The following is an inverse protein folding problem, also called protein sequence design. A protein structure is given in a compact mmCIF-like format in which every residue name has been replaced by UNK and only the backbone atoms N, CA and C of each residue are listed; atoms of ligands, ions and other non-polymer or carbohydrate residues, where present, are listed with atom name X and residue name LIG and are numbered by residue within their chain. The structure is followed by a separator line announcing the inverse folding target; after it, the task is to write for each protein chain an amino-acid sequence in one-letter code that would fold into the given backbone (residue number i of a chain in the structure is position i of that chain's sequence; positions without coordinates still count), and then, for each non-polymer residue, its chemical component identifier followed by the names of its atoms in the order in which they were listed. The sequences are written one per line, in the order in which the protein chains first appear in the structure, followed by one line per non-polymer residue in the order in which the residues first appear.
data_IF_346201259829
#
_entry.id   IF_346201259829
#
_cell.length_a   1.000
_cell.length_b   1.000
_cell.length_c   1.000
_cell.angle_alpha   90.00
_cell.angle_beta   90.00
_cell.angle_gamma   90.00
#
_symmetry.space_group_name_H-M   'P 1'
#
loop_
_entity.id
_entity.type
_entity.pdbx_description
1 polymer ?
#
# COMPACT_ATOMS: atom_id res chain seq x y z
N UNK A 1 29.19 47.80 -0.95
CA UNK A 1 29.11 47.85 -2.06
C UNK A 1 29.30 46.66 -2.65
N UNK A 2 28.23 47.05 -3.97
CA UNK A 2 28.02 45.97 -4.90
C UNK A 2 29.22 45.56 -5.85
N UNK A 3 29.58 44.54 -6.40
CA UNK A 3 30.34 43.59 -7.43
C UNK A 3 29.42 42.70 -7.52
N UNK A 4 28.60 42.96 -8.67
CA UNK A 4 28.95 42.53 -10.04
C UNK A 4 29.20 41.16 -10.73
N UNK A 5 28.22 41.02 -11.73
CA UNK A 5 27.65 39.60 -12.25
C UNK A 5 28.52 39.41 -13.62
N UNK A 6 29.10 38.25 -13.84
CA UNK A 6 29.89 37.71 -14.96
C UNK A 6 29.16 36.16 -15.47
N UNK A 7 28.38 36.67 -16.74
CA UNK A 7 27.86 35.29 -16.78
C UNK A 7 28.46 34.66 -17.76
N UNK A 8 29.22 33.59 -18.16
CA UNK A 8 29.44 32.43 -19.11
C UNK A 8 28.61 31.16 -19.68
N UNK A 9 28.00 31.38 -20.97
CA UNK A 9 27.42 30.20 -21.10
C UNK A 9 28.11 28.70 -21.53
N UNK A 10 27.34 27.86 -21.56
CA UNK A 10 27.66 26.94 -21.46
C UNK A 10 27.24 26.09 -23.02
N UNK A 11 27.87 25.93 -24.01
CA UNK A 11 27.25 25.84 -25.17
C UNK A 11 27.42 24.38 -25.71
N UNK A 12 26.49 23.74 -26.44
CA UNK A 12 26.53 22.43 -26.31
C UNK A 12 27.09 22.25 -27.80
N UNK A 13 27.92 21.10 -27.83
CA UNK A 13 28.69 20.09 -29.30
C UNK A 13 28.63 19.01 -28.97
N UNK A 14 27.66 18.26 -29.75
CA UNK A 14 28.21 16.60 -30.30
C UNK A 14 28.71 16.43 -31.18
N UNK A 15 29.36 15.72 -31.65
CA UNK A 15 30.31 15.30 -32.50
C UNK A 15 29.94 13.37 -32.43
N UNK A 16 29.32 13.10 -33.73
CA UNK A 16 29.85 11.93 -33.97
C UNK A 16 31.03 11.88 -34.64
N UNK A 17 32.20 10.72 -35.11
CA UNK A 17 32.96 10.44 -35.39
C UNK A 17 33.18 9.00 -36.24
N UNK A 18 32.81 8.68 -36.81
CA UNK A 18 33.53 7.23 -37.64
C UNK A 18 34.56 7.88 -38.82
N UNK A 19 35.41 6.70 -38.71
CA UNK A 19 36.36 6.17 -39.80
C UNK A 19 36.91 4.96 -39.88
N UNK A 20 36.19 4.34 -40.83
CA UNK A 20 37.10 2.70 -41.49
C UNK A 20 38.22 3.39 -41.75
N UNK A 21 39.31 3.01 -42.51
CA UNK A 21 39.94 1.31 -42.79
C UNK A 21 41.75 1.89 -43.47
N UNK A 22 42.04 -0.10 -43.12
CA UNK A 22 43.46 -0.30 -43.65
C UNK A 22 44.32 0.00 -42.94
N UNK A 23 45.24 -0.87 -43.04
CA UNK A 23 45.52 -2.16 -43.95
C UNK A 23 46.19 -3.35 -43.06
N UNK A 24 46.16 -4.52 -43.73
CA UNK A 24 46.66 -5.83 -43.59
C UNK A 24 47.69 -6.12 -44.79
N UNK A 25 48.14 -7.27 -44.72
CA UNK A 25 48.26 -9.20 -43.81
C UNK A 25 49.50 -8.94 -42.71
N UNK A 26 49.68 -10.32 -42.85
CA UNK A 26 49.33 -11.66 -42.75
C UNK A 26 50.21 -12.39 -41.73
N UNK A 27 50.08 -13.65 -40.89
CA UNK A 27 49.11 -14.21 -41.38
C UNK A 27 49.57 -15.38 -40.13
N UNK A 28 48.85 -16.66 -40.50
CA UNK A 28 47.72 -17.60 -41.01
C UNK A 28 47.35 -18.48 -40.74
N UNK A 29 46.13 -19.65 -41.29
CA UNK A 29 45.72 -20.60 -40.97
C UNK A 29 44.17 -20.46 -39.56
N UNK A 30 43.68 -20.22 -40.23
CA UNK A 30 42.18 -20.51 -39.45
C UNK A 30 41.86 -22.11 -39.51
N UNK A 31 41.54 -22.64 -38.01
CA UNK A 31 41.12 -23.37 -37.88
C UNK A 31 39.48 -23.46 -37.60
N UNK A 32 38.29 -23.44 -38.35
CA UNK A 32 37.01 -23.78 -38.44
C UNK A 32 36.29 -24.27 -37.54
N UNK A 33 35.45 -23.95 -36.26
CA UNK A 33 35.12 -24.65 -35.72
C UNK A 33 33.60 -23.74 -35.79
N UNK A 34 32.50 -24.63 -36.29
CA UNK A 34 31.29 -23.63 -36.29
C UNK A 34 30.45 -24.30 -35.08
N UNK A 35 30.44 -22.62 -33.90
CA UNK A 35 29.42 -22.41 -32.91
C UNK A 35 28.47 -21.86 -33.37
N UNK A 36 27.84 -23.54 -33.42
CA UNK A 36 25.93 -23.44 -33.35
C UNK A 36 25.89 -21.88 -32.25
N UNK A 37 24.42 -21.11 -32.39
CA UNK A 37 23.95 -20.88 -30.94
C UNK A 37 23.72 -21.66 -30.26
N UNK A 38 24.23 -21.71 -29.02
CA UNK A 38 23.69 -22.64 -27.75
C UNK A 38 22.54 -22.16 -27.50
N UNK A 39 21.46 -23.10 -27.69
CA UNK A 39 20.19 -23.32 -27.86
C UNK A 39 19.70 -22.80 -26.41
N UNK A 40 19.05 -21.78 -26.29
CA UNK A 40 18.38 -21.23 -24.95
C UNK A 40 17.24 -22.55 -24.34
N UNK A 41 18.43 -22.64 -23.26
CA UNK A 41 18.19 -24.35 -22.09
C UNK A 41 16.41 -23.52 -21.96
N UNK A 42 15.89 -24.60 -22.08
CA UNK A 42 14.17 -24.37 -21.75
C UNK A 42 13.78 -24.46 -20.07
N UNK A 43 13.47 -23.38 -20.17
CA UNK A 43 13.30 -22.82 -18.54
C UNK A 43 12.21 -24.03 -18.02
N UNK A 44 13.15 -23.86 -16.62
CA UNK A 44 12.85 -25.55 -15.53
C UNK A 44 11.79 -24.93 -15.88
N UNK A 45 10.61 -26.21 -15.78
CA UNK A 45 9.26 -26.20 -15.52
C UNK A 45 8.98 -25.31 -13.73
N UNK A 46 8.65 -24.60 -13.82
CA UNK A 46 8.06 -23.83 -12.63
C UNK A 46 8.15 -24.83 -11.51
N UNK A 47 8.65 -24.99 -10.60
CA UNK A 47 8.55 -25.66 -9.30
C UNK A 47 6.99 -25.31 -8.75
N UNK A 48 6.38 -27.04 -8.02
CA UNK A 48 5.73 -26.66 -7.53
C UNK A 48 5.52 -26.37 -6.39
N UNK A 49 4.82 -25.20 -6.04
CA UNK A 49 5.24 -24.25 -5.03
C UNK A 49 5.11 -24.75 -3.39
N UNK A 50 3.81 -26.41 -3.43
CA UNK A 50 3.96 -26.86 -2.44
C UNK A 50 5.53 -28.03 -1.89
N UNK A 51 5.88 -28.41 -3.29
CA UNK A 51 7.06 -28.86 -2.88
C UNK A 51 8.27 -27.95 -2.61
N UNK A 52 8.47 -27.31 -3.23
CA UNK A 52 9.61 -25.72 -2.68
C UNK A 52 9.06 -25.66 -0.99
N UNK A 53 7.87 -25.63 -0.59
CA UNK A 53 7.77 -25.59 0.86
C UNK A 53 7.64 -26.61 1.67
N UNK A 54 7.66 -28.14 0.91
CA UNK A 54 7.77 -29.06 2.41
C UNK A 54 9.23 -29.44 2.04
N UNK A 55 9.94 -28.85 0.83
CA UNK A 55 11.50 -29.26 0.71
C UNK A 55 12.22 -28.26 1.92
N UNK A 56 11.69 -26.70 1.88
CA UNK A 56 11.82 -26.02 3.08
C UNK A 56 11.95 -25.93 4.49
N UNK A 57 10.68 -26.90 5.24
CA UNK A 57 10.31 -27.27 6.04
C UNK A 57 11.22 -28.02 6.63
N UNK A 58 11.46 -29.09 5.27
CA UNK A 58 12.69 -30.16 5.76
C UNK A 58 13.74 -29.97 5.82
N UNK A 59 14.18 -28.67 5.42
CA UNK A 59 15.34 -27.77 5.73
C UNK A 59 14.98 -27.33 7.16
N UNK A 60 14.17 -26.83 7.44
CA UNK A 60 14.22 -25.85 9.04
C UNK A 60 14.02 -26.94 10.13
N UNK A 61 13.44 -28.24 9.67
CA UNK A 61 13.34 -29.43 10.54
C UNK A 61 15.04 -29.53 11.12
N UNK A 62 15.47 -29.46 10.26
CA UNK A 62 17.35 -29.96 10.55
C UNK A 62 18.21 -28.69 11.46
N UNK A 63 17.57 -27.63 11.34
CA UNK A 63 17.91 -26.21 12.39
C UNK A 63 16.87 -26.46 13.90
N UNK A 64 16.15 -27.01 13.29
CA UNK A 64 14.74 -26.16 14.61
C UNK A 64 14.25 -27.69 14.69
N UNK A 65 14.72 -28.70 15.25
CA UNK A 65 13.76 -30.26 15.42
C UNK A 65 12.51 -30.04 15.42
N UNK A 66 12.17 -29.79 16.57
CA UNK A 66 10.98 -29.18 17.37
C UNK A 66 10.15 -28.59 16.63
N UNK A 67 10.40 -27.64 15.43
CA UNK A 67 9.55 -26.67 14.43
C UNK A 67 8.15 -27.69 14.39
N UNK A 68 7.15 -27.03 13.90
CA UNK A 68 5.96 -27.45 14.14
C UNK A 68 5.45 -26.76 13.04
N UNK A 69 4.85 -27.27 12.37
CA UNK A 69 3.81 -26.53 10.80
C UNK A 69 2.41 -26.03 11.12
N UNK A 70 1.73 -26.12 12.52
CA UNK A 70 0.90 -25.94 13.06
C UNK A 70 1.21 -24.20 13.69
N UNK A 71 0.32 -23.56 13.38
CA UNK A 71 0.66 -22.00 13.85
C UNK A 71 2.10 -21.50 12.57
N UNK A 72 2.23 -21.90 12.06
CA UNK A 72 3.38 -21.78 10.69
C UNK A 72 2.88 -20.80 9.73
N UNK A 73 3.40 -19.64 9.68
CA UNK A 73 3.09 -18.73 8.65
C UNK A 73 4.17 -18.77 7.89
N UNK A 74 3.73 -18.70 6.09
CA UNK A 74 4.55 -19.04 5.51
C UNK A 74 4.71 -17.97 4.11
N UNK A 75 5.29 -17.00 3.15
CA UNK A 75 5.47 -16.88 1.89
C UNK A 75 6.28 -17.59 1.07
N UNK A 76 6.25 -17.30 -0.12
CA UNK A 76 6.76 -18.53 -0.91
C UNK A 76 6.84 -16.63 -2.54
N UNK A 77 8.49 -17.08 -2.79
CA UNK A 77 8.55 -16.08 -3.93
C UNK A 77 10.39 -16.09 -4.32
N UNK A 78 10.44 -15.64 -5.52
CA UNK A 78 12.02 -15.38 -5.47
C UNK A 78 11.89 -13.86 -4.84
N UNK A 79 13.27 -14.35 -4.06
CA UNK A 79 13.75 -13.59 -3.27
C UNK A 79 15.63 -12.53 -4.01
N UNK A 80 16.08 -13.22 -5.02
CA UNK A 80 17.23 -12.84 -5.57
C UNK A 80 17.15 -13.02 -6.72
N UNK A 81 16.13 -12.85 -7.61
CA UNK A 81 15.76 -13.14 -9.20
C UNK A 81 16.53 -14.45 -10.10
N UNK A 82 16.94 -15.36 -9.59
CA UNK A 82 17.35 -16.39 -9.86
C UNK A 82 15.92 -16.85 -10.98
N UNK A 83 14.71 -16.44 -10.64
CA UNK A 83 13.92 -17.13 -11.36
C UNK A 83 13.27 -18.46 -10.89
N UNK A 84 13.53 -18.77 -9.57
CA UNK A 84 13.02 -20.03 -8.59
C UNK A 84 12.70 -19.32 -7.92
N UNK A 85 11.15 -19.42 -7.24
CA UNK A 85 10.64 -19.29 -5.91
C UNK A 85 11.33 -19.89 -4.41
N UNK A 86 11.96 -18.87 -3.58
CA UNK A 86 12.06 -18.98 -2.34
C UNK A 86 11.13 -19.52 -1.39
N UNK A 87 11.73 -19.82 0.32
CA UNK A 87 10.21 -19.46 0.81
C UNK A 87 11.05 -18.84 2.37
N UNK A 88 10.24 -18.06 3.03
CA UNK A 88 10.21 -17.38 3.98
C UNK A 88 9.03 -18.26 5.28
N UNK A 89 9.50 -18.36 6.68
CA UNK A 89 8.48 -19.22 7.05
C UNK A 89 8.87 -18.23 8.67
N UNK A 90 7.58 -17.50 9.26
CA UNK A 90 8.08 -17.34 10.43
C UNK A 90 7.05 -18.52 11.51
N UNK A 91 7.68 -18.74 12.24
CA UNK A 91 7.25 -20.22 13.59
C UNK A 91 7.29 -19.25 15.19
N UNK A 92 6.29 -19.95 15.79
CA UNK A 92 6.91 -19.67 17.09
C UNK A 92 7.89 -20.48 17.94
N UNK A 93 8.13 -19.93 19.00
CA UNK A 93 8.97 -20.61 20.07
C UNK A 93 7.93 -20.66 20.78
N UNK A 94 7.71 -21.96 21.40
CA UNK A 94 6.79 -22.45 22.38
C UNK A 94 7.00 -24.08 22.11
N UNK A 95 6.05 -24.50 23.64
CA UNK A 95 5.29 -26.02 23.59
C UNK A 95 4.59 -26.63 22.87
N UNK A 96 4.46 -27.48 22.23
CA UNK A 96 3.46 -28.05 21.52
C UNK A 96 1.88 -27.51 22.08
N UNK A 97 1.50 -27.48 23.43
CA UNK A 97 0.32 -27.18 23.89
C UNK A 97 -0.06 -25.61 23.88
N UNK A 98 0.95 -24.06 23.37
CA UNK A 98 0.63 -23.05 23.55
C UNK A 98 0.10 -22.64 22.30
N UNK A 99 -1.12 -22.54 22.00
CA UNK A 99 -1.60 -22.12 21.19
C UNK A 99 -1.97 -20.64 20.60
N UNK A 100 -0.66 -20.43 21.49
CA UNK A 100 -0.38 -18.34 21.33
C UNK A 100 1.08 -18.89 21.32
N UNK A 101 2.23 -18.17 20.60
CA UNK A 101 3.38 -18.16 20.44
C UNK A 101 3.58 -16.93 21.32
N UNK A 102 4.10 -16.68 22.01
CA UNK A 102 4.85 -15.07 22.51
C UNK A 102 6.08 -14.70 22.10
N UNK A 103 6.27 -15.41 21.72
CA UNK A 103 7.15 -14.89 20.47
C UNK A 103 7.37 -15.68 18.87
N UNK A 104 7.32 -15.12 17.68
CA UNK A 104 7.54 -15.07 16.64
C UNK A 104 8.82 -15.02 16.12
N UNK A 105 9.31 -16.39 15.93
CA UNK A 105 10.56 -15.91 14.85
C UNK A 105 10.91 -16.25 13.36
N UNK A 106 11.15 -16.34 12.61
CA UNK A 106 11.06 -16.06 11.02
C UNK A 106 12.99 -16.78 10.36
N UNK A 107 12.84 -17.70 9.25
CA UNK A 107 13.97 -17.93 8.72
C UNK A 107 13.80 -17.51 7.14
N UNK A 108 14.72 -17.83 6.53
CA UNK A 108 14.44 -17.62 4.74
C UNK A 108 15.54 -18.86 4.52
N UNK A 109 14.99 -19.34 3.47
CA UNK A 109 15.33 -20.74 2.82
C UNK A 109 15.35 -20.37 1.29
N UNK A 110 16.69 -20.57 0.86
CA UNK A 110 16.79 -20.11 -0.66
C UNK A 110 16.84 -21.42 -1.13
N UNK A 111 16.00 -21.70 -2.24
CA UNK A 111 16.10 -22.45 -3.44
C UNK A 111 17.21 -22.64 -4.21
N UNK A 112 18.08 -23.51 -3.73
CA UNK A 112 19.58 -24.16 -4.47
C UNK A 112 19.41 -25.00 -5.27
N UNK A 113 20.09 -25.33 -6.93
CA UNK A 113 20.22 -26.67 -7.12
C UNK A 113 20.76 -27.67 -6.48
N UNK A 114 21.36 -27.55 -5.18
CA UNK A 114 22.37 -28.23 -4.01
C UNK A 114 20.84 -28.77 -3.25
N UNK A 115 19.53 -28.44 -3.32
CA UNK A 115 18.68 -28.36 -2.16
C UNK A 115 18.40 -27.03 -1.35
N UNK A 116 17.33 -27.15 -0.93
CA UNK A 116 17.07 -25.84 -0.10
C UNK A 116 18.19 -24.82 0.98
N UNK A 117 18.55 -23.95 0.96
CA UNK A 117 19.54 -23.35 1.69
C UNK A 117 18.95 -22.10 2.52
N UNK A 118 19.04 -23.09 3.80
CA UNK A 118 18.89 -22.00 4.73
C UNK A 118 19.58 -21.05 5.51
N UNK A 119 19.43 -19.75 5.29
CA UNK A 119 20.05 -18.95 5.07
C UNK A 119 20.66 -18.37 7.02
N UNK A 120 21.60 -17.56 7.08
CA UNK A 120 22.34 -16.86 8.06
C UNK A 120 21.07 -16.03 9.12
N UNK A 121 20.28 -16.11 10.43
CA UNK A 121 19.38 -15.41 11.21
C UNK A 121 20.88 -14.34 11.58
N UNK A 122 21.00 -13.02 10.13
CA UNK A 122 21.63 -12.14 11.29
C UNK A 122 20.22 -10.82 11.11
N UNK A 123 20.39 -10.23 12.38
CA UNK A 123 19.34 -8.88 12.74
C UNK A 123 18.05 -9.57 11.89
N UNK A 124 17.33 -10.51 12.43
CA UNK A 124 16.22 -10.64 12.96
C UNK A 124 15.48 -9.78 14.18
N UNK A 125 14.96 -8.87 14.39
CA UNK A 125 14.28 -8.57 16.12
C UNK A 125 14.03 -9.56 16.34
N UNK A 126 14.06 -9.64 18.00
CA UNK A 126 12.80 -10.36 18.44
C UNK A 126 11.72 -9.63 18.73
N UNK A 127 11.32 -9.02 17.77
CA UNK A 127 9.90 -8.43 17.54
C UNK A 127 9.43 -9.89 16.91
N UNK A 128 8.43 -10.18 17.15
CA UNK A 128 7.74 -11.17 16.84
C UNK A 128 7.33 -10.05 15.43
N UNK A 129 6.97 -11.16 14.04
CA UNK A 129 6.30 -10.41 12.48
C UNK A 129 5.63 -11.74 12.32
N UNK A 130 4.56 -10.49 11.45
CA UNK A 130 3.37 -11.37 10.69
C UNK A 130 4.27 -11.47 9.13
N UNK A 131 3.85 -12.71 8.59
CA UNK A 131 4.69 -12.48 6.81
C UNK A 131 3.45 -11.69 5.70
N UNK A 132 3.64 -10.43 5.56
CA UNK A 132 2.72 -10.30 4.20
C UNK A 132 3.22 -11.26 3.00
N UNK A 133 4.37 -11.33 2.49
CA UNK A 133 4.64 -11.36 1.06
C UNK A 133 6.06 -11.64 0.56
N UNK A 134 5.99 -12.16 -0.39
CA UNK A 134 7.53 -12.56 -1.02
C UNK A 134 6.82 -11.49 -2.87
N UNK A 135 7.25 -10.11 -3.58
CA UNK A 135 7.24 -9.79 -4.54
C UNK A 135 8.66 -9.05 -4.65
N UNK A 136 8.52 -9.25 -6.40
CA UNK A 136 10.30 -7.94 -6.70
C UNK A 136 11.37 -7.89 -5.96
N UNK A 137 11.95 -9.28 -5.82
CA UNK A 137 12.93 -9.86 -4.91
C UNK A 137 13.15 -8.88 -3.74
N UNK A 138 12.07 -8.96 -2.90
CA UNK A 138 11.63 -8.24 -1.44
C UNK A 138 11.11 -9.32 -0.48
N UNK A 139 11.42 -9.13 0.39
CA UNK A 139 10.48 -9.86 1.55
C UNK A 139 9.92 -8.68 2.30
N UNK A 140 8.23 -8.73 2.74
CA UNK A 140 7.53 -7.43 3.56
C UNK A 140 7.11 -8.57 4.72
N UNK A 141 7.57 -7.90 5.82
CA UNK A 141 6.97 -7.98 6.90
C UNK A 141 6.30 -7.15 7.67
N UNK A 142 5.58 -7.31 8.76
CA UNK A 142 4.54 -6.52 9.84
C UNK A 142 4.93 -6.75 10.83
N UNK A 143 4.99 -6.15 11.90
CA UNK A 143 5.13 -6.02 12.97
C UNK A 143 4.09 -5.62 14.09
N UNK A 144 3.91 -6.47 15.11
CA UNK A 144 2.41 -5.98 15.45
C UNK A 144 2.97 -4.94 16.99
N UNK A 145 2.07 -4.44 17.24
CA UNK A 145 1.61 -3.55 18.99
C UNK A 145 1.57 -4.56 19.85
N UNK A 146 1.28 -5.60 19.75
CA UNK A 146 1.21 -7.24 20.73
C UNK A 146 1.44 -8.22 20.10
N UNK A 147 2.03 -8.72 20.02
CA UNK A 147 1.94 -10.29 19.68
C UNK A 147 1.27 -11.27 20.24
N UNK A 148 0.42 -11.12 21.39
CA UNK A 148 -0.58 -12.24 21.92
C UNK A 148 -1.56 -11.39 22.16
N UNK A 149 -2.02 -10.57 21.21
CA UNK A 149 -3.32 -9.87 20.45
C UNK A 149 -3.88 -11.04 19.86
N UNK A 150 -5.47 -11.43 20.13
CA UNK A 150 -6.34 -12.70 18.46
C UNK A 150 -5.98 -11.64 17.50
N UNK A 151 -6.34 -10.36 17.33
CA UNK A 151 -6.22 -9.33 16.10
C UNK A 151 -5.25 -8.03 16.39
N UNK A 152 -3.71 -7.95 16.51
CA UNK A 152 -2.86 -7.25 16.47
C UNK A 152 -2.56 -6.72 15.35
N UNK A 153 -2.34 -5.19 16.00
CA UNK A 153 -2.26 -4.29 14.65
C UNK A 153 -1.22 -4.12 14.27
N UNK A 154 -1.28 -3.38 13.00
CA UNK A 154 0.53 -3.38 12.62
C UNK A 154 0.89 -1.88 13.22
N UNK A 155 2.23 -1.93 14.27
CA UNK A 155 3.08 -0.88 14.42
C UNK A 155 3.89 -0.18 13.45
N UNK A 156 4.40 -1.21 12.31
CA UNK A 156 5.69 -1.34 11.43
C UNK A 156 5.67 -2.18 10.71
N UNK A 157 6.01 -1.52 9.00
CA UNK A 157 6.31 -2.38 8.17
C UNK A 157 7.62 -2.22 7.60
N UNK A 158 8.18 -3.52 7.16
CA UNK A 158 9.62 -3.42 7.04
C UNK A 158 9.67 -4.29 6.21
N UNK A 159 10.78 -4.10 4.67
CA UNK A 159 11.19 -4.45 3.91
C UNK A 159 12.29 -4.96 4.06
N UNK A 160 12.57 -6.20 3.45
CA UNK A 160 13.93 -6.66 3.46
C UNK A 160 14.53 -6.91 1.80
N UNK A 161 15.62 -7.32 1.53
CA UNK A 161 15.95 -8.09 0.14
C UNK A 161 17.07 -8.66 0.27
N UNK A 162 18.02 -9.62 -0.78
CA UNK A 162 18.28 -10.15 -0.57
C UNK A 162 20.06 -9.60 -1.18
N UNK A 163 21.00 -9.10 -0.57
CA UNK A 163 22.50 -8.73 -0.44
C UNK A 163 23.70 -9.70 -1.02
N UNK A 164 23.28 -10.59 -1.52
CA UNK A 164 24.20 -11.49 -2.47
C UNK A 164 24.73 -12.63 -1.14
N UNK A 165 24.32 -12.40 -0.34
CA UNK A 165 25.10 -13.32 0.89
C UNK A 165 23.89 -14.07 2.34
N UNK A 166 22.72 -12.77 2.33
CA UNK A 166 21.81 -13.02 3.87
C UNK A 166 20.84 -11.85 3.05
N UNK A 167 19.39 -12.10 3.55
CA UNK A 167 18.14 -10.57 3.58
C UNK A 167 18.61 -9.97 4.58
N UNK A 168 19.09 -8.71 4.14
CA UNK A 168 19.06 -7.06 4.72
C UNK A 168 17.88 -6.06 4.99
N UNK A 169 17.22 -5.90 6.36
CA UNK A 169 16.56 -4.67 6.37
C UNK A 169 16.86 -3.65 5.26
N UNK A 170 16.03 -3.43 3.95
CA UNK A 170 16.12 -2.18 3.42
C UNK A 170 15.30 -1.09 3.68
N UNK A 171 14.38 -0.89 4.74
CA UNK A 171 13.88 -0.28 4.19
C UNK A 171 12.67 -0.26 6.00
N UNK A 172 11.99 0.97 6.64
CA UNK A 172 11.30 1.13 7.60
C UNK A 172 10.14 1.83 7.69
N UNK A 173 8.96 1.52 8.03
CA UNK A 173 7.78 2.55 7.67
C UNK A 173 6.71 2.38 9.00
N UNK A 174 6.36 3.36 9.82
CA UNK A 174 6.00 3.29 10.71
C UNK A 174 4.55 3.27 10.12
N UNK A 175 3.33 2.86 10.53
CA UNK A 175 1.66 3.16 10.36
C UNK A 175 0.91 4.58 9.62
N UNK A 176 1.38 5.26 10.91
CA UNK A 176 1.49 6.65 10.50
C UNK A 176 2.25 7.33 8.96
N UNK A 177 3.37 6.67 9.24
CA UNK A 177 4.26 7.23 8.06
C UNK A 177 3.44 6.39 6.68
N UNK A 178 3.09 4.97 6.79
CA UNK A 178 2.06 4.40 5.53
C UNK A 178 0.99 5.44 5.21
N UNK A 179 0.20 5.47 6.36
CA UNK A 179 -1.05 5.70 5.99
C UNK A 179 -0.92 7.21 5.61
N UNK A 180 0.25 8.12 5.71
CA UNK A 180 0.80 9.47 5.04
C UNK A 180 0.96 9.49 3.99
N UNK A 181 1.69 8.09 2.96
CA UNK A 181 2.28 8.21 2.34
C UNK A 181 0.87 7.40 1.08
N UNK A 182 0.08 6.79 1.40
CA UNK A 182 -1.12 6.15 1.00
C UNK A 182 -2.26 7.37 1.01
N UNK A 183 -2.30 8.24 1.56
CA UNK A 183 -3.00 9.08 1.67
C UNK A 183 -2.46 10.48 0.91
N UNK A 184 -1.31 10.62 0.26
CA UNK A 184 -0.53 11.59 -0.66
C UNK A 184 -0.80 10.88 -1.64
N UNK A 185 -0.36 9.63 -2.07
CA UNK A 185 -0.70 9.27 -3.34
C UNK A 185 -2.13 9.06 -4.13
N UNK A 186 -3.22 8.84 -2.75
CA UNK A 186 -4.62 8.89 -3.45
C UNK A 186 -4.92 10.42 -3.73
N UNK A 187 -4.61 11.66 -3.04
CA UNK A 187 -4.66 12.77 -3.43
C UNK A 187 -4.22 12.68 -4.88
N UNK A 188 -3.00 12.53 -5.00
CA UNK A 188 -2.30 12.29 -6.39
C UNK A 188 -2.92 11.92 -7.11
N UNK A 189 -3.63 11.05 -7.05
CA UNK A 189 -4.47 10.07 -7.98
C UNK A 189 -5.74 10.89 -8.15
N UNK A 190 -6.43 11.33 -7.32
CA UNK A 190 -7.79 12.36 -7.58
C UNK A 190 -7.70 13.61 -8.26
N UNK A 191 -6.16 13.86 -7.97
CA UNK A 191 -6.04 15.15 -8.61
C UNK A 191 -5.65 14.85 -10.40
N UNK A 192 -4.99 13.73 -10.43
CA UNK A 192 -4.23 13.19 -11.92
C UNK A 192 -5.96 12.96 -12.56
N UNK A 193 -7.24 12.85 -11.72
CA UNK A 193 -8.42 11.61 -12.36
C UNK A 193 -7.44 10.18 -13.16
N UNK A 194 -6.79 9.98 -12.28
CA UNK A 194 -6.58 8.42 -12.16
C UNK A 194 -7.21 7.03 -11.94
N UNK A 195 -8.20 6.73 -12.75
CA UNK A 195 -9.35 5.92 -12.88
C UNK A 195 -8.37 4.52 -12.12
N UNK A 196 -7.47 3.86 -12.39
CA UNK A 196 -6.90 2.83 -12.14
C UNK A 196 -6.30 2.97 -10.26
N UNK A 197 -5.89 3.72 -10.06
CA UNK A 197 -5.46 4.25 -8.32
C UNK A 197 -6.70 4.55 -8.16
N UNK A 198 -7.82 5.37 -8.45
CA UNK A 198 -8.91 5.13 -7.29
C UNK A 198 -9.87 3.87 -7.27
N UNK A 199 -9.85 3.05 -8.41
CA UNK A 199 -10.37 2.08 -8.05
C UNK A 199 -9.60 0.85 -6.83
N UNK A 200 -8.24 1.21 -7.16
CA UNK A 200 -7.70 0.28 -6.15
C UNK A 200 -7.62 0.52 -4.70
N UNK A 201 -8.10 1.47 -4.35
CA UNK A 201 -8.74 1.69 -3.08
C UNK A 201 -10.20 1.24 -2.76
N UNK A 202 -10.84 0.53 -3.37
CA UNK A 202 -12.00 -1.10 -3.57
C UNK A 202 -11.68 -2.02 -3.06
N UNK A 203 -12.56 -2.97 -2.34
CA UNK A 203 -12.06 -4.37 -2.23
C UNK A 203 -13.55 -4.54 -3.02
N UNK A 204 -13.41 -5.14 -4.02
CA UNK A 204 -14.35 -5.92 -5.01
C UNK A 204 -14.99 -6.96 -4.63
N UNK A 205 -16.05 -7.61 -4.95
CA UNK A 205 -17.14 -6.55 -5.99
C UNK A 205 -17.83 -5.74 -4.82
N UNK A 206 -18.05 -4.37 -4.85
CA UNK A 206 -18.90 -3.28 -4.39
C UNK A 206 -20.43 -3.79 -4.18
N UNK A 207 -20.95 -4.31 -3.03
CA UNK A 207 -22.62 -4.32 -2.96
C UNK A 207 -23.15 -2.84 -3.55
N UNK A 208 -24.31 -2.91 -4.43
CA UNK A 208 -25.05 -2.08 -5.12
C UNK A 208 -25.64 -1.07 -3.77
N UNK A 209 -26.27 -1.61 -2.47
CA UNK A 209 -26.46 -0.51 -1.18
C UNK A 209 -25.76 0.17 -0.21
N UNK A 210 -23.87 -0.15 -1.11
CA UNK A 210 -22.93 0.71 -0.64
C UNK A 210 -22.62 1.72 -1.41
N UNK A 211 -23.40 2.23 -2.58
CA UNK A 211 -22.73 3.58 -3.31
C UNK A 211 -23.81 4.46 -3.83
N UNK A 212 -23.85 5.25 -4.30
CA UNK A 212 -25.11 6.20 -4.69
C UNK A 212 -25.42 6.04 -6.13
N UNK A 213 -25.54 5.30 -6.48
CA UNK A 213 -25.45 4.84 -8.35
C UNK A 213 -27.30 4.28 -9.07
N UNK A 214 -28.51 4.26 -7.87
CA UNK A 214 -28.89 4.51 -7.80
C UNK A 214 -29.89 4.91 -9.43
N UNK A 215 -30.42 4.42 -10.28
CA UNK A 215 -31.14 4.99 -11.40
C UNK A 215 -29.90 5.19 -12.67
N UNK A 216 -28.90 5.14 -11.97
CA UNK A 216 -27.85 5.57 -13.40
C UNK A 216 -27.44 4.16 -14.16
N UNK A 217 -26.42 4.20 -15.08
CA UNK A 217 -26.37 2.71 -16.16
C UNK A 217 -25.65 1.93 -14.91
N UNK A 218 -24.72 1.97 -14.34
CA UNK A 218 -23.99 1.12 -13.82
C UNK A 218 -25.04 0.52 -12.23
N UNK A 219 -26.28 1.63 -12.07
CA UNK A 219 -26.76 0.89 -10.87
C UNK A 219 -27.76 0.19 -11.72
N UNK A 220 -28.06 -0.17 -13.29
CA UNK A 220 -28.96 -0.96 -13.48
C UNK A 220 -28.40 -1.67 -13.95
N UNK A 221 -26.77 -2.03 -14.38
CA UNK A 221 -25.90 -3.31 -14.40
C UNK A 221 -25.85 -3.78 -13.39
N UNK A 222 -25.89 -3.37 -12.03
CA UNK A 222 -25.24 -3.94 -10.43
C UNK A 222 -26.58 -4.71 -10.55
N UNK A 223 -28.04 -4.56 -10.86
CA UNK A 223 -29.16 -4.94 -10.03
C UNK A 223 -28.96 -6.30 -11.24
N UNK A 224 -29.25 -6.07 -12.32
CA UNK A 224 -28.95 -7.50 -13.06
C UNK A 224 -27.96 -8.17 -12.48
N UNK A 225 -26.53 -7.39 -12.42
CA UNK A 225 -25.67 -8.76 -11.95
C UNK A 225 -25.68 -8.78 -10.32
N UNK A 226 -26.93 -9.13 -9.57
CA UNK A 226 -27.48 -9.23 -8.35
C UNK A 226 -27.19 -8.28 -7.46
N UNK A 227 -27.31 -7.30 -7.52
CA UNK A 227 -27.10 -6.17 -6.69
C UNK A 227 -25.44 -6.37 -6.33
N UNK A 228 -24.61 -6.63 -7.36
CA UNK A 228 -22.90 -6.62 -6.76
C UNK A 228 -22.64 -5.53 -8.28
N UNK A 229 -21.54 -4.77 -7.78
CA UNK A 229 -20.44 -4.29 -9.25
C UNK A 229 -19.39 -4.70 -8.78
N UNK A 230 -18.61 -5.25 -10.15
CA UNK A 230 -17.43 -5.66 -10.10
C UNK A 230 -16.21 -4.12 -10.80
N UNK A 231 -14.87 -4.89 -10.69
CA UNK A 231 -14.13 -3.95 -10.93
C UNK A 231 -14.01 -3.51 -12.36
N UNK A 232 -14.54 -4.41 -12.97
CA UNK A 232 -14.72 -3.99 -14.71
C UNK A 232 -16.21 -3.32 -15.10
N UNK A 233 -17.17 -3.28 -14.27
CA UNK A 233 -18.16 -2.53 -14.39
C UNK A 233 -18.27 -1.10 -13.64
N UNK A 234 -17.20 -0.96 -12.45
CA UNK A 234 -16.72 0.20 -12.12
C UNK A 234 -15.39 1.02 -12.93
N UNK A 235 -14.79 0.30 -13.80
CA UNK A 235 -13.96 0.92 -14.83
C UNK A 235 -14.78 1.11 -15.77
N UNK A 236 -15.43 0.31 -16.17
CA UNK A 236 -16.41 1.27 -17.93
C UNK A 236 -17.28 2.25 -17.24
N UNK A 237 -18.13 2.05 -15.96
CA UNK A 237 -18.95 3.18 -15.56
C UNK A 237 -18.17 4.10 -14.31
N UNK A 238 -17.01 4.39 -14.46
CA UNK A 238 -16.60 5.29 -13.59
C UNK A 238 -17.33 6.65 -13.27
N UNK A 239 -17.73 7.07 -14.64
CA UNK A 239 -18.09 8.27 -14.12
C UNK A 239 -20.00 8.39 -13.20
N UNK A 240 -20.11 7.23 -13.38
CA UNK A 240 -22.05 7.18 -12.82
C UNK A 240 -21.32 7.00 -11.38
N UNK A 241 -20.16 5.95 -10.38
CA UNK A 241 -19.07 6.07 -9.37
C UNK A 241 -18.68 7.29 -8.82
N UNK A 242 -18.07 8.29 -10.08
CA UNK A 242 -17.38 9.41 -9.67
C UNK A 242 -17.56 10.22 -10.31
N UNK A 243 -18.77 11.28 -10.12
CA UNK A 243 -19.31 12.14 -11.19
C UNK A 243 -18.25 13.03 -10.94
N UNK A 244 -18.59 13.87 -11.89
CA UNK A 244 -17.23 15.29 -11.97
C UNK A 244 -17.55 16.37 -11.19
N UNK A 245 -18.41 16.54 -10.23
CA UNK A 245 -18.10 17.47 -8.88
C UNK A 245 -17.60 16.44 -7.99
N UNK A 246 -17.80 14.90 -7.49
CA UNK A 246 -17.08 13.96 -6.53
C UNK A 246 -15.53 14.05 -6.97
N UNK A 247 -15.28 14.29 -8.03
CA UNK A 247 -13.50 13.72 -8.17
C UNK A 247 -13.04 15.04 -7.85
N UNK A 248 -13.94 16.35 -8.20
CA UNK A 248 -12.98 17.91 -7.59
C UNK A 248 -13.38 18.50 -6.50
N UNK A 249 -14.06 17.88 -5.81
CA UNK A 249 -14.28 17.83 -4.48
C UNK A 249 -13.45 16.86 -3.58
N UNK A 250 -13.09 15.48 -3.56
CA UNK A 250 -12.63 14.43 -3.07
C UNK A 250 -11.17 14.55 -3.92
N UNK A 251 -10.95 15.35 -4.53
CA UNK A 251 -9.02 15.86 -5.16
C UNK A 251 -9.03 17.37 -4.40
N UNK A 252 -9.80 18.05 -3.82
CA UNK A 252 -9.76 19.08 -3.28
C UNK A 252 -9.24 19.21 -1.43
N UNK A 253 -10.33 18.41 -1.17
CA UNK A 253 -10.36 17.75 0.40
C UNK A 253 -8.81 17.12 0.76
N UNK A 254 -8.56 15.92 0.24
CA UNK A 254 -7.26 15.23 -0.26
C UNK A 254 -6.36 16.18 -0.23
N UNK A 255 -6.15 17.07 -1.08
CA UNK A 255 -5.26 18.64 -1.59
C UNK A 255 -4.95 19.09 0.29
N UNK A 256 -6.15 19.71 0.51
CA UNK A 256 -6.11 20.62 2.07
C UNK A 256 -5.25 19.66 3.01
N UNK A 257 -6.24 18.78 3.25
CA UNK A 257 -5.34 17.63 4.68
C UNK A 257 -4.37 16.93 4.75
N UNK A 258 -3.77 16.76 3.14
CA UNK A 258 -2.17 16.64 2.91
C UNK A 258 -1.02 17.41 3.74
N UNK A 259 -1.72 18.97 3.56
CA UNK A 259 -1.11 20.00 4.29
C UNK A 259 -1.08 20.20 5.68
N UNK A 260 -2.26 19.42 6.27
CA UNK A 260 -2.66 19.54 7.73
C UNK A 260 -1.64 18.72 8.89
N UNK A 261 -1.20 19.46 9.85
CA UNK A 261 -0.52 18.20 11.38
C UNK A 261 -1.76 17.85 12.08
N UNK A 262 -1.37 16.81 12.26
CA UNK A 262 -2.49 15.94 13.14
C UNK A 262 -1.50 15.88 14.47
N UNK A 263 -2.94 16.04 15.70
CA UNK A 263 -3.06 16.28 17.22
C UNK A 263 -3.22 15.50 17.55
N UNK A 264 -3.03 14.71 19.37
CA UNK A 264 -4.53 13.75 20.11
C UNK A 264 -5.56 14.67 19.50
N UNK A 265 -6.43 13.50 19.10
CA UNK A 265 -7.90 14.30 19.77
C UNK A 265 -8.16 14.08 21.20
N UNK A 266 -9.02 14.86 22.23
CA UNK A 266 -9.34 14.41 23.36
C UNK A 266 -10.60 13.39 23.67
N UNK A 267 -11.45 13.06 22.03
CA UNK A 267 -12.04 12.09 22.15
C UNK A 267 -10.91 10.89 21.74
N UNK A 268 -9.95 10.42 21.67
CA UNK A 268 -8.96 9.63 21.06
C UNK A 268 -8.49 9.45 19.35
N UNK A 269 -7.61 8.53 19.10
CA UNK A 269 -6.81 9.17 17.60
C UNK A 269 -6.15 10.75 17.36
N UNK A 270 -6.84 11.09 16.71
CA UNK A 270 -5.39 12.32 16.13
C UNK A 270 -6.43 12.91 15.19
N UNK A 271 -6.69 14.39 15.22
CA UNK A 271 -7.70 15.44 14.32
C UNK A 271 -6.03 15.99 14.30
N UNK A 272 -6.87 16.52 12.45
CA UNK A 272 -6.22 18.14 12.22
C UNK A 272 -7.50 18.54 11.49
N UNK A 273 -7.50 19.84 11.69
CA UNK A 273 -8.54 21.14 11.24
C UNK A 273 -7.84 22.17 10.51
N UNK A 274 -8.26 22.46 9.09
CA UNK A 274 -7.54 23.68 8.42
C UNK A 274 -8.64 24.51 8.58
N UNK A 275 -8.61 25.77 8.16
CA UNK A 275 -9.51 26.89 7.96
C UNK A 275 -8.54 27.86 6.88
N UNK A 276 -9.36 28.55 6.21
CA UNK A 276 -9.41 29.45 4.83
C UNK A 276 -9.79 30.28 4.73
N UNK A 277 -9.67 31.51 5.07
CA UNK A 277 -10.72 32.42 4.33
C UNK A 277 -10.37 33.01 3.11
N UNK A 278 -11.57 32.92 2.36
CA UNK A 278 -12.18 33.34 0.95
C UNK A 278 -12.89 34.86 0.72
N UNK A 279 -12.65 35.77 1.09
CA UNK A 279 -13.82 36.88 1.39
C UNK A 279 -14.23 36.88 2.42
N UNK A 280 -15.72 36.39 2.11
CA UNK A 280 -17.12 36.30 3.05
C UNK A 280 -16.88 34.83 3.85
N UNK A 281 -16.09 33.84 2.92
CA UNK A 281 -16.57 32.37 3.20
C UNK A 281 -14.95 32.19 3.79
N UNK A 282 -15.25 31.31 5.06
CA UNK A 282 -14.29 30.44 5.69
C UNK A 282 -14.56 28.68 4.66
N UNK A 283 -13.51 28.43 4.06
CA UNK A 283 -13.03 27.28 4.07
C UNK A 283 -12.83 26.40 4.98
N UNK A 284 -13.32 25.14 5.46
CA UNK A 284 -12.87 24.17 6.34
C UNK A 284 -12.05 22.29 5.83
N UNK A 285 -11.69 21.98 6.30
CA UNK A 285 -11.15 20.80 5.88
C UNK A 285 -10.85 20.02 7.58
N UNK A 286 -11.29 18.99 7.72
CA UNK A 286 -11.01 18.24 8.61
C UNK A 286 -9.95 16.68 8.50
N UNK A 287 -9.34 16.27 8.91
CA UNK A 287 -9.07 14.80 8.96
C UNK A 287 -8.94 14.21 9.97
N UNK A 288 -9.68 13.16 10.74
CA UNK A 288 -9.49 12.43 11.76
C UNK A 288 -9.13 11.38 10.80
N UNK A 289 -8.26 10.52 12.25
CA UNK A 289 -7.86 9.34 12.70
C UNK A 289 -8.10 8.84 13.90
N UNK A 290 -8.86 7.23 13.58
CA UNK A 290 -9.01 6.83 14.61
C UNK A 290 -7.98 5.19 14.71
N UNK A 291 -7.50 5.50 15.61
CA UNK A 291 -6.46 4.10 15.73
C UNK A 291 -6.76 2.97 16.21
N UNK A 292 -7.45 1.91 16.06
CA UNK A 292 -8.00 0.82 16.51
C UNK A 292 -9.64 1.51 17.05
N UNK A 293 -10.01 1.81 15.98
CA UNK A 293 -11.94 1.73 15.70
C UNK A 293 -12.55 0.52 16.07
N UNK A 294 -13.59 0.91 16.97
CA UNK A 294 -14.55 -0.24 17.23
C UNK A 294 -15.38 -1.04 16.42
N UNK A 295 -15.21 -0.68 15.19
CA UNK A 295 -15.76 -1.28 13.99
C UNK A 295 -14.74 -2.82 13.62
N UNK A 296 -13.51 -2.40 14.07
CA UNK A 296 -12.71 -4.18 14.25
C UNK A 296 -12.71 -5.09 14.98
N UNK A 297 -14.05 -5.22 16.30
CA UNK A 297 -13.93 -5.85 17.47
C UNK A 297 -15.48 -6.74 16.91
N UNK A 298 -16.73 -5.88 15.77
CA UNK A 298 -17.60 -6.44 15.72
C UNK A 298 -17.32 -8.01 15.26
N UNK A 299 -18.47 -8.95 15.76
CA UNK A 299 -18.51 -10.28 15.57
C UNK A 299 -18.39 -10.72 14.18
N UNK A 300 -19.10 -10.56 13.64
CA UNK A 300 -19.22 -10.29 11.77
C UNK A 300 -17.71 -9.63 11.25
N UNK A 301 -17.36 -8.93 11.44
CA UNK A 301 -16.04 -8.67 11.02
C UNK A 301 -15.06 -9.27 10.87
N UNK A 302 -14.12 -9.60 9.40
CA UNK A 302 -13.22 -10.47 9.08
C UNK A 302 -11.72 -9.89 8.69
N UNK A 303 -11.87 -8.40 8.76
CA UNK A 303 -10.81 -7.64 8.42
C UNK A 303 -10.07 -6.78 9.45
N UNK A 304 -8.48 -6.93 9.54
CA UNK A 304 -8.06 -6.15 10.34
C UNK A 304 -8.23 -4.16 10.25
N UNK A 305 -8.93 -3.63 11.04
CA UNK A 305 -8.89 -2.39 10.68
C UNK A 305 -7.81 -1.87 11.49
N UNK A 306 -6.96 -1.27 11.35
CA UNK A 306 -6.08 -0.97 11.63
C UNK A 306 -6.30 0.84 11.95
N UNK A 307 -6.70 1.56 11.37
CA UNK A 307 -7.33 2.70 11.48
C UNK A 307 -8.46 3.17 10.57
N UNK A 308 -9.03 3.63 11.07
CA UNK A 308 -10.38 4.68 10.07
C UNK A 308 -10.05 6.11 10.39
N UNK A 309 -10.45 6.63 9.19
CA UNK A 309 -9.80 7.88 8.57
C UNK A 309 -10.96 8.75 8.05
N UNK A 310 -11.31 9.51 8.17
CA UNK A 310 -12.65 10.60 8.12
C UNK A 310 -11.84 11.52 7.17
N UNK A 311 -12.43 12.10 6.39
CA UNK A 311 -12.21 13.37 5.65
C UNK A 311 -13.43 14.12 5.09
N UNK A 312 -13.30 15.10 6.12
CA UNK A 312 -14.32 16.26 5.54
C UNK A 312 -14.45 17.56 5.27
N UNK A 313 -14.91 18.33 4.72
CA UNK A 313 -14.86 19.69 4.73
C UNK A 313 -15.97 20.49 3.95
N UNK A 314 -15.87 21.99 4.25
CA UNK A 314 -16.87 22.70 3.32
C UNK A 314 -16.42 24.06 3.26
N UNK A 315 -17.13 24.96 2.63
CA UNK A 315 -17.31 26.39 2.76
C UNK A 315 -18.57 26.69 3.37
N UNK A 316 -18.67 28.22 3.94
CA UNK A 316 -19.66 28.41 4.45
C UNK A 316 -19.04 30.35 5.44
N UNK A 317 -20.14 30.49 5.58
CA UNK A 317 -20.24 32.60 5.70
C UNK A 317 -20.00 32.03 7.20
N UNK A 318 -19.24 33.13 7.56
CA UNK A 318 -19.16 33.39 8.88
C UNK A 318 -20.44 34.90 9.51
N UNK A 319 -21.40 33.71 9.83
CA UNK A 319 -22.59 34.85 10.08
C UNK A 319 -22.99 35.07 11.55
N UNK A 320 -21.53 35.16 12.39
CA UNK A 320 -21.72 35.40 13.88
C UNK A 320 -22.60 37.27 13.81
N UNK A 321 -21.84 37.68 13.06
CA UNK A 321 -22.37 39.32 12.86
C UNK A 321 -23.61 39.52 12.47
N UNK A 322 -24.66 38.51 11.98
CA UNK A 322 -25.85 38.90 11.81
C UNK A 322 -27.07 38.61 12.56
N UNK A 323 -26.42 37.53 13.38
CA UNK A 323 -27.79 36.63 14.37
C UNK A 323 -27.95 37.36 15.92
N UNK A 324 -28.99 37.25 16.14
CA UNK A 324 -29.19 37.92 17.87
C UNK A 324 -29.52 36.16 18.69
N UNK A 325 -29.42 35.66 18.22
CA UNK A 325 -29.53 34.33 19.40
C UNK A 325 -28.52 33.28 18.41
N UNK A 326 -28.08 32.53 19.65
CA UNK A 326 -27.38 31.33 19.60
C UNK A 326 -27.52 30.11 18.40
N UNK A 327 -29.24 30.60 18.79
CA UNK A 327 -29.95 29.54 18.05
C UNK A 327 -30.01 29.66 16.63
N UNK A 328 -30.45 31.27 16.06
CA UNK A 328 -29.91 31.74 14.52
C UNK A 328 -28.76 32.02 14.10
N UNK A 329 -27.64 31.44 14.80
CA UNK A 329 -26.16 31.68 14.33
C UNK A 329 -25.99 29.95 14.28
N UNK A 330 -26.51 28.96 14.84
CA UNK A 330 -26.08 27.74 14.30
C UNK A 330 -26.99 27.26 13.12
N UNK A 331 -28.45 27.94 12.80
CA UNK A 331 -29.34 27.69 11.87
C UNK A 331 -28.86 28.51 10.33
N UNK A 332 -28.51 29.61 10.59
CA UNK A 332 -27.15 30.12 9.22
C UNK A 332 -25.98 29.65 9.17
N UNK A 333 -25.44 29.37 10.37
CA UNK A 333 -24.16 28.54 9.67
C UNK A 333 -24.38 27.22 8.78
N UNK A 334 -25.50 26.29 9.61
CA UNK A 334 -25.78 25.22 8.88
C UNK A 334 -26.00 25.64 7.53
N UNK A 335 -27.15 26.37 7.21
CA UNK A 335 -27.50 26.79 5.89
C UNK A 335 -26.79 27.67 5.20
N UNK A 336 -25.51 27.68 5.52
CA UNK A 336 -24.41 28.68 4.96
C UNK A 336 -23.68 27.87 4.02
N UNK A 337 -23.16 26.47 5.19
CA UNK A 337 -22.50 25.55 4.99
C UNK A 337 -22.84 24.94 3.65
N UNK A 338 -21.72 24.92 2.62
CA UNK A 338 -21.79 24.43 1.59
C UNK A 338 -21.00 22.70 1.91
N UNK A 339 -21.17 21.74 2.52
CA UNK A 339 -20.41 20.46 2.78
C UNK A 339 -19.76 19.52 1.53
N UNK A 340 -18.60 19.75 1.34
CA UNK A 340 -18.35 19.07 0.42
C UNK A 340 -18.32 17.58 0.99
N UNK A 341 -18.37 16.54 0.04
CA UNK A 341 -18.93 15.33 0.30
C UNK A 341 -17.52 14.49 1.00
N UNK A 342 -18.24 13.74 1.96
CA UNK A 342 -17.08 13.18 3.07
C UNK A 342 -16.99 11.92 2.44
N UNK A 343 -15.51 11.73 3.04
CA UNK A 343 -14.78 10.75 2.56
C UNK A 343 -14.16 9.80 3.75
N UNK A 344 -14.61 8.38 3.44
CA UNK A 344 -14.48 7.57 5.09
C UNK A 344 -13.35 6.74 4.10
N UNK A 345 -12.20 6.48 4.98
CA UNK A 345 -11.22 5.35 4.60
C UNK A 345 -11.41 4.63 5.29
N UNK A 346 -10.12 3.32 5.29
CA UNK A 346 -10.14 2.30 6.29
C UNK A 346 -8.70 1.83 6.06
N UNK A 347 -7.72 1.86 7.10
CA UNK A 347 -6.22 1.40 6.50
C UNK A 347 -6.38 -0.10 7.55
N UNK A 348 -6.29 -1.10 6.41
CA UNK A 348 -6.23 -2.41 6.22
C UNK A 348 -5.21 -3.23 5.56
N UNK A 349 -4.44 -4.26 6.41
CA UNK A 349 -2.99 -4.65 6.24
C UNK A 349 -2.14 -3.78 5.08
N UNK A 350 -2.12 -2.43 5.35
CA UNK A 350 -1.33 -1.51 5.05
C UNK A 350 -1.76 -0.62 4.07
N UNK A 351 -2.99 -0.90 3.67
CA UNK A 351 -3.33 -0.60 2.09
C UNK A 351 -4.90 0.52 2.45
N UNK A 352 -5.33 1.66 1.53
CA UNK A 352 -6.14 2.03 2.23
C UNK A 352 -7.50 1.76 1.36
N UNK A 353 -8.22 1.04 1.85
CA UNK A 353 -9.65 0.92 1.45
C UNK A 353 -11.28 1.83 1.79
N UNK A 354 -11.66 2.73 0.41
CA UNK A 354 -12.45 3.65 0.63
C UNK A 354 -14.02 2.85 0.66
N UNK A 355 -14.78 3.88 1.44
CA UNK A 355 -16.49 3.08 1.19
C UNK A 355 -16.41 4.64 1.15
N UNK A 356 -17.04 4.38 0.01
CA UNK A 356 -17.92 5.46 -0.37
C UNK A 356 -19.55 5.57 0.19
N UNK A 357 -19.81 7.30 0.93
CA UNK A 357 -21.06 7.08 1.77
C UNK A 357 -22.20 6.89 0.45
N UNK A 358 -23.46 5.86 1.43
CA UNK A 358 -24.47 5.67 1.30
C UNK A 358 -25.04 6.72 1.32
N UNK A 359 -25.72 7.50 -0.12
CA UNK A 359 -26.28 8.35 -0.42
C UNK A 359 -28.03 8.71 0.34
N UNK A 360 -27.77 8.97 1.91
CA UNK A 360 -29.25 9.39 2.26
C UNK A 360 -28.59 10.86 2.89
N UNK A 361 -28.08 12.00 2.38
CA UNK A 361 -28.24 13.28 2.92
C UNK A 361 -29.45 14.03 2.31
#
# INVERSE_FOLDING_TARGET
MPYTRLSAALLLSLSLAACQSGDKPADAAAAGANAMPAAAQPAAKPADPKQILEAAFAALRKRVPDFERLGSEHAIGDLDGDGVDDVVVAYGDGTPDAQMATLKKWAAIMSRPGGPQLLPQTDTADDCVYLDKIADGKLYLQVPDICTAARPKTREYLTYAWNGKTLAKIDSQSADARLRQRLGALADAFARKDKNAILDVFKFPLPLQSVPVQGTALGQQAEANKDTIDRSMAERHFDDLFPAQRLADYALLLGEVRALQLKPDPEGGEIAVGQRRQGEETQWSELRIDWDPDEDRDEDNQELIQARIEISGGIGKDVKAEANTLGEVLDREQASRRVYEEMRLFLIDGELRMQLPNGAG
#
